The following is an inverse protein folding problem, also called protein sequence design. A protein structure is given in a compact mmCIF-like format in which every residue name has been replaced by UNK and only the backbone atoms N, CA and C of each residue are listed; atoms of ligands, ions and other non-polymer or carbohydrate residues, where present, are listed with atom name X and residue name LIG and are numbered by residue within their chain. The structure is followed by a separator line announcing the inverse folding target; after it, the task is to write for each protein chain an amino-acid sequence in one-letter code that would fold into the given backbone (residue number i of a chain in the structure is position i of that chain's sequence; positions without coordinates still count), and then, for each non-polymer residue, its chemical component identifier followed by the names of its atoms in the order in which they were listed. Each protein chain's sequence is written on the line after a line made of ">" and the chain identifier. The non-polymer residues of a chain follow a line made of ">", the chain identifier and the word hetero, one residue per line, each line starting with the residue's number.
data_IF_734086622003
#
_entry.id   IF_734086622003
#
_cell.length_a   1.000
_cell.length_b   1.000
_cell.length_c   1.000
_cell.angle_alpha   90.00
_cell.angle_beta   90.00
_cell.angle_gamma   90.00
#
_symmetry.space_group_name_H-M   'P 1'
#
loop_
_entity.id
_entity.type
_entity.pdbx_description
1 polymer ?
#
# COMPACT_ATOMS: atom_id res chain seq x y z
N UNK A 1 5.24 -14.93 7.80
CA UNK A 1 7.44 -14.14 7.63
C UNK A 1 8.23 -15.47 7.83
N UNK A 2 9.06 -15.67 6.94
CA UNK A 2 10.16 -16.70 6.72
C UNK A 2 11.21 -16.29 7.16
N UNK A 3 12.24 -17.38 7.52
CA UNK A 3 13.68 -17.04 8.23
C UNK A 3 14.38 -16.68 7.20
N UNK A 4 15.09 -15.78 7.68
CA UNK A 4 16.06 -15.64 6.19
C UNK A 4 17.69 -15.62 7.44
N UNK A 5 18.04 -16.78 7.06
CA UNK A 5 19.64 -17.26 7.25
C UNK A 5 20.21 -15.66 7.83
N UNK A 6 21.63 -15.67 8.50
CA UNK A 6 22.43 -14.76 8.38
C UNK A 6 22.19 -13.78 8.24
N UNK A 7 20.74 -12.83 8.03
CA UNK A 7 20.03 -11.57 8.35
C UNK A 7 20.01 -11.01 9.77
N UNK A 8 20.96 -10.23 10.43
CA UNK A 8 21.33 -9.32 11.71
C UNK A 8 19.56 -9.24 11.87
N UNK A 9 18.75 -8.93 11.06
CA UNK A 9 17.96 -8.00 10.64
C UNK A 9 16.49 -9.28 10.81
N UNK A 10 16.57 -10.61 10.96
CA UNK A 10 16.07 -11.93 10.74
C UNK A 10 14.65 -11.44 11.36
N UNK A 11 13.09 -11.50 10.89
CA UNK A 11 11.95 -11.07 11.76
C UNK A 11 12.24 -13.00 12.76
N UNK A 12 12.42 -14.44 11.92
CA UNK A 12 12.30 -15.19 12.97
C UNK A 12 13.28 -15.39 14.21
N UNK A 13 14.51 -14.99 14.29
CA UNK A 13 15.43 -15.10 15.35
C UNK A 13 15.45 -13.98 16.47
N UNK A 14 14.44 -12.34 15.69
CA UNK A 14 14.07 -11.35 16.51
C UNK A 14 12.77 -11.94 16.84
N UNK A 15 11.68 -12.86 16.77
CA UNK A 15 10.88 -13.33 17.53
C UNK A 15 11.33 -14.84 18.47
N UNK A 16 11.88 -15.31 18.31
CA UNK A 16 12.82 -16.23 18.82
C UNK A 16 13.57 -15.97 19.88
N UNK A 17 13.90 -14.86 20.11
CA UNK A 17 14.87 -14.00 21.35
C UNK A 17 13.92 -13.08 21.72
N UNK A 18 12.48 -12.87 21.40
CA UNK A 18 11.77 -12.31 22.26
C UNK A 18 10.88 -13.60 23.18
N UNK A 19 10.39 -14.89 22.52
CA UNK A 19 9.96 -15.28 23.75
C UNK A 19 10.74 -16.17 24.36
N UNK A 20 12.30 -16.15 24.15
CA UNK A 20 13.24 -17.05 24.96
C UNK A 20 13.61 -16.17 26.30
N UNK A 21 13.02 -14.77 26.14
CA UNK A 21 12.82 -13.93 27.10
C UNK A 21 11.69 -13.72 28.07
N UNK A 22 10.98 -13.85 27.21
CA UNK A 22 9.21 -14.41 28.10
C UNK A 22 9.14 -14.70 29.09
N UNK A 23 7.89 -14.52 30.12
CA UNK A 23 7.74 -15.80 30.85
C UNK A 23 7.05 -16.98 30.14
N UNK A 24 7.34 -18.41 30.77
CA UNK A 24 6.55 -19.50 30.31
C UNK A 24 4.95 -19.67 30.32
N UNK A 25 4.58 -18.89 31.35
CA UNK A 25 3.03 -18.64 31.51
C UNK A 25 2.16 -17.40 30.93
N UNK A 26 2.89 -17.01 30.17
CA UNK A 26 2.70 -15.60 29.62
C UNK A 26 0.84 -15.65 28.68
N UNK A 27 -0.20 -15.61 28.97
CA UNK A 27 -1.30 -15.40 28.54
C UNK A 27 -1.43 -14.60 27.22
N UNK A 28 -0.48 -13.49 26.99
CA UNK A 28 -0.61 -12.55 26.11
C UNK A 28 0.90 -12.73 25.57
N UNK A 29 0.88 -12.24 24.02
CA UNK A 29 2.25 -11.88 22.57
C UNK A 29 3.00 -10.50 23.03
N UNK A 30 1.69 -10.04 23.61
CA UNK A 30 2.68 -8.57 23.97
C UNK A 30 2.93 -8.27 25.29
N UNK A 31 4.02 -8.36 25.73
CA UNK A 31 3.95 -8.28 27.32
C UNK A 31 4.93 -6.71 27.86
N UNK A 32 4.31 -6.24 28.43
CA UNK A 32 5.54 -5.26 29.52
C UNK A 32 6.85 -5.60 29.56
N UNK A 33 7.81 -4.67 29.09
CA UNK A 33 9.18 -4.75 29.84
C UNK A 33 9.68 -4.69 30.99
N UNK A 34 10.34 -5.09 32.17
CA UNK A 34 10.30 -6.01 33.13
C UNK A 34 11.09 -4.59 33.72
N UNK A 35 10.74 -4.01 34.70
CA UNK A 35 11.40 -2.67 35.52
C UNK A 35 12.17 -3.09 36.41
N UNK A 36 13.70 -2.88 36.57
CA UNK A 36 14.90 -3.07 36.78
C UNK A 36 15.72 -4.12 36.44
N UNK A 37 16.83 -3.61 35.95
CA UNK A 37 17.68 -5.05 35.02
C UNK A 37 18.68 -5.51 36.17
N UNK A 38 17.89 -6.85 36.80
CA UNK A 38 18.84 -8.14 37.30
C UNK A 38 19.61 -8.20 36.19
N UNK A 39 20.79 -8.17 35.67
CA UNK A 39 21.60 -8.40 34.99
C UNK A 39 21.55 -10.00 34.65
N UNK A 40 21.39 -10.74 35.94
CA UNK A 40 21.64 -12.17 36.12
C UNK A 40 20.31 -12.88 35.28
N UNK A 41 19.38 -12.24 35.07
CA UNK A 41 17.48 -12.87 34.94
C UNK A 41 17.58 -13.36 33.20
N UNK A 42 17.27 -14.15 33.29
CA UNK A 42 17.13 -14.53 32.17
C UNK A 42 15.49 -14.38 30.70
N UNK A 43 14.89 -13.83 32.41
CA UNK A 43 13.61 -13.37 31.77
C UNK A 43 13.39 -12.06 31.92
N UNK A 44 12.80 -11.24 30.48
CA UNK A 44 13.33 -9.70 30.54
C UNK A 44 11.67 -9.37 30.24
N UNK A 45 10.79 -10.09 30.10
CA UNK A 45 9.50 -9.12 30.38
C UNK A 45 8.34 -9.95 31.51
N UNK A 46 7.09 -9.24 31.54
CA UNK A 46 6.44 -9.36 32.83
C UNK A 46 5.28 -10.18 32.18
N UNK A 47 4.34 -11.02 33.25
CA UNK A 47 3.36 -11.92 32.33
C UNK A 47 2.09 -10.92 32.15
N UNK A 48 2.55 -9.56 32.50
CA UNK A 48 1.00 -8.77 32.25
C UNK A 48 1.27 -8.42 30.91
N UNK A 49 -0.27 -8.39 30.27
CA UNK A 49 -0.36 -7.67 28.60
C UNK A 49 -0.09 -6.34 28.46
N UNK A 50 0.43 -5.92 26.85
CA UNK A 50 0.06 -4.20 27.15
C UNK A 50 -1.17 -4.44 26.14
N UNK A 51 -1.95 -3.12 26.88
CA UNK A 51 -2.96 -2.52 26.28
C UNK A 51 -2.70 -1.63 24.71
N UNK A 52 -3.93 -1.85 24.16
CA UNK A 52 -3.84 -1.46 22.42
C UNK A 52 -3.47 0.11 22.27
N UNK A 53 -3.56 0.60 23.37
CA UNK A 53 -3.30 2.49 23.68
C UNK A 53 -1.90 2.11 23.54
N UNK A 54 -1.18 1.25 24.52
CA UNK A 54 0.01 1.69 24.37
C UNK A 54 0.88 1.18 23.61
N UNK A 55 0.28 -0.24 22.59
CA UNK A 55 0.82 -0.75 21.71
C UNK A 55 0.31 0.26 20.14
N UNK A 56 -0.27 1.19 20.12
CA UNK A 56 -0.16 2.21 19.64
C UNK A 56 0.72 3.34 19.83
N UNK A 57 1.22 3.75 20.37
CA UNK A 57 2.03 4.58 21.05
C UNK A 57 3.59 4.52 21.36
N UNK A 58 3.62 2.59 21.14
CA UNK A 58 5.15 2.11 21.10
C UNK A 58 6.07 2.55 19.76
N UNK A 59 5.46 2.45 19.07
CA UNK A 59 6.41 2.64 17.95
C UNK A 59 6.66 4.05 17.40
N UNK A 60 6.00 5.52 17.92
CA UNK A 60 6.59 6.52 18.13
C UNK A 60 7.24 6.71 18.72
N UNK A 61 7.28 6.45 20.15
CA UNK A 61 7.96 6.57 21.38
C UNK A 61 9.23 6.02 21.39
N UNK A 62 9.55 4.72 20.30
CA UNK A 62 10.64 3.60 19.69
C UNK A 62 11.75 4.69 18.95
N UNK A 63 10.60 5.27 17.90
CA UNK A 63 11.34 6.03 16.49
C UNK A 63 12.04 7.11 17.47
N UNK A 64 11.30 8.35 18.24
CA UNK A 64 11.83 9.30 19.13
C UNK A 64 13.27 9.00 19.98
N UNK A 65 13.58 7.94 20.46
CA UNK A 65 14.28 7.67 21.07
C UNK A 65 15.31 6.62 20.63
N UNK A 66 15.23 6.39 19.06
CA UNK A 66 16.27 6.09 18.24
C UNK A 66 16.83 7.53 17.56
N UNK A 67 15.99 8.56 17.74
CA UNK A 67 16.49 9.76 17.21
C UNK A 67 15.81 10.07 15.39
N UNK A 68 15.22 8.92 15.29
CA UNK A 68 14.45 8.95 13.71
C UNK A 68 13.00 9.33 13.35
N UNK A 69 12.71 9.51 12.03
CA UNK A 69 11.73 10.06 11.56
C UNK A 69 10.50 9.28 12.51
N UNK A 70 9.01 9.73 12.78
CA UNK A 70 8.58 9.67 13.62
C UNK A 70 7.48 8.35 12.41
N UNK A 71 7.46 7.22 12.74
CA UNK A 71 6.32 6.66 12.81
C UNK A 71 5.53 6.01 13.10
N UNK A 72 4.41 5.72 12.24
CA UNK A 72 2.87 5.17 13.20
C UNK A 72 2.81 3.61 12.33
N UNK A 73 1.62 2.71 12.95
CA UNK A 73 1.32 1.83 12.20
C UNK A 73 0.75 1.97 11.32
N UNK A 74 0.24 2.98 11.01
CA UNK A 74 -0.16 3.42 9.69
C UNK A 74 0.25 3.40 8.77
N UNK A 75 1.59 3.98 9.05
CA UNK A 75 2.94 4.01 8.03
C UNK A 75 3.65 2.68 7.92
N UNK A 76 3.98 1.81 8.61
CA UNK A 76 4.18 0.42 8.28
C UNK A 76 3.15 -0.28 7.03
N UNK A 77 1.91 -0.20 7.79
CA UNK A 77 0.88 -0.76 6.56
C UNK A 77 1.05 -0.19 5.27
N UNK A 78 0.92 1.51 5.03
CA UNK A 78 1.47 2.11 3.82
C UNK A 78 2.60 1.55 3.05
N UNK A 79 3.94 1.15 3.76
CA UNK A 79 4.99 1.27 3.24
C UNK A 79 4.86 -0.43 3.23
N UNK A 80 4.15 -1.45 4.03
CA UNK A 80 4.37 -2.62 3.24
C UNK A 80 3.26 -2.83 1.70
N UNK A 81 1.90 -2.26 2.17
CA UNK A 81 1.49 -2.40 0.86
C UNK A 81 2.25 -1.54 -0.81
N UNK A 82 2.98 -0.53 -0.48
CA UNK A 82 3.90 -0.04 -1.36
C UNK A 82 4.77 -0.71 -1.86
N UNK A 83 5.10 -1.44 -0.98
CA UNK A 83 6.75 -2.55 -1.45
C UNK A 83 5.70 -3.70 -1.66
N UNK A 84 4.74 -4.06 -1.77
CA UNK A 84 4.59 -5.38 -2.31
C UNK A 84 3.77 -4.86 -3.60
N UNK A 85 2.82 -4.01 -4.00
CA UNK A 85 2.55 -3.04 -5.15
C UNK A 85 3.85 -2.50 -6.32
N UNK A 86 5.10 -2.32 -5.61
CA UNK A 86 6.61 -1.96 -6.58
C UNK A 86 7.00 -3.58 -7.14
N UNK A 87 6.71 -4.65 -6.10
CA UNK A 87 7.39 -5.68 -6.45
C UNK A 87 6.40 -6.48 -7.26
N UNK A 88 5.35 -6.03 -8.06
CA UNK A 88 4.12 -6.22 -9.10
C UNK A 88 3.29 -7.40 -8.61
N UNK A 89 3.03 -7.71 -6.95
CA UNK A 89 1.79 -7.97 -6.50
C UNK A 89 0.49 -7.42 -7.15
N UNK A 90 -0.28 -8.67 -7.17
CA UNK A 90 -1.75 -8.25 -7.74
C UNK A 90 -2.81 -7.84 -6.21
N UNK A 91 -3.39 -7.03 -6.46
CA UNK A 91 -4.34 -6.21 -5.56
C UNK A 91 -5.10 -7.31 -4.38
N UNK A 92 -4.97 -8.20 -5.28
CA UNK A 92 -5.63 -9.91 -4.02
C UNK A 92 -4.60 -10.24 -3.03
N UNK A 93 -3.39 -10.74 -3.57
CA UNK A 93 -2.28 -10.90 -3.18
C UNK A 93 -1.72 -9.95 -1.90
N UNK A 94 -1.61 -8.53 -2.23
CA UNK A 94 -1.35 -7.80 -1.20
C UNK A 94 -2.84 -7.63 -0.22
N UNK A 95 -3.91 -7.86 -0.66
CA UNK A 95 -5.24 -7.56 0.81
C UNK A 95 -4.76 -8.73 1.04
N UNK A 96 -4.58 -10.06 0.79
CA UNK A 96 -3.93 -11.44 1.91
C UNK A 96 -3.10 -10.80 3.07
N UNK A 97 -1.96 -10.19 2.33
CA UNK A 97 -0.94 -9.89 3.38
C UNK A 97 -1.17 -9.08 4.74
N UNK A 98 -2.37 -7.60 4.06
CA UNK A 98 -2.64 -6.74 4.40
C UNK A 98 -3.56 -6.61 5.33
N UNK A 99 -4.40 -7.33 5.27
CA UNK A 99 -6.00 -7.95 5.94
C UNK A 99 -7.00 -6.98 5.64
N UNK A 100 -7.19 -6.12 4.48
CA UNK A 100 -7.91 -5.48 3.85
C UNK A 100 -8.46 -6.28 2.96
N UNK A 101 -10.24 -5.89 3.39
CA UNK A 101 -11.29 -6.16 2.56
C UNK A 101 -11.86 -5.90 1.21
N UNK A 102 -11.63 -4.85 0.89
CA UNK A 102 -12.19 -4.21 -0.31
C UNK A 102 -10.57 -3.55 -1.51
N UNK A 103 -10.37 -3.52 -2.64
CA UNK A 103 -9.38 -2.81 -3.29
C UNK A 103 -9.57 -1.16 -3.37
N UNK A 104 -10.48 -0.93 -2.99
CA UNK A 104 -10.69 0.43 -2.87
C UNK A 104 -9.73 1.12 -1.22
N UNK A 105 -10.07 0.42 -0.41
CA UNK A 105 -9.33 0.75 1.06
C UNK A 105 -7.85 0.61 0.71
N UNK A 106 -7.46 -0.14 -0.66
CA UNK A 106 -6.05 -0.25 -0.64
C UNK A 106 -5.46 1.20 -1.68
N UNK A 107 -6.45 1.60 -1.97
CA UNK A 107 -5.92 2.52 -3.00
C UNK A 107 -5.61 3.83 -2.56
N UNK A 108 -6.16 3.91 -1.21
CA UNK A 108 -5.35 5.59 -0.21
C UNK A 108 -4.22 5.03 -0.09
N UNK A 109 -3.32 3.84 -0.18
CA UNK A 109 -2.05 3.74 0.42
C UNK A 109 -1.27 3.54 -1.09
N UNK A 110 -1.95 3.55 -2.23
CA UNK A 110 -0.90 3.59 -3.26
C UNK A 110 -0.54 4.55 -3.88
N UNK A 111 1.14 5.02 -4.06
CA UNK A 111 1.27 6.04 -4.55
C UNK A 111 2.56 5.59 -5.32
N UNK A 112 2.40 6.25 -6.94
CA UNK A 112 3.77 6.17 -7.83
C UNK A 112 4.56 6.40 -7.37
N UNK A 113 5.84 5.94 -7.60
CA UNK A 113 7.17 5.98 -7.74
C UNK A 113 7.12 6.80 -8.84
N UNK A 114 8.78 7.76 -8.45
CA UNK A 114 9.10 8.69 -9.44
C UNK A 114 10.22 8.07 -10.56
N UNK A 115 9.68 6.72 -10.75
CA UNK A 115 10.17 5.85 -11.99
C UNK A 115 8.73 5.61 -12.54
N UNK A 116 7.73 5.37 -11.86
CA UNK A 116 6.33 5.39 -12.41
C UNK A 116 5.98 6.44 -12.95
N UNK A 117 6.25 8.04 -12.51
CA UNK A 117 6.05 8.81 -13.18
C UNK A 117 6.78 9.18 -14.26
N UNK A 118 7.95 8.98 -14.48
CA UNK A 118 8.74 9.66 -15.22
C UNK A 118 8.34 8.81 -16.54
N UNK A 119 8.12 7.29 -16.26
CA UNK A 119 7.67 6.48 -17.22
C UNK A 119 6.36 7.12 -17.73
N UNK A 120 5.46 7.37 -17.13
CA UNK A 120 4.00 7.82 -18.07
C UNK A 120 4.42 8.98 -18.68
N UNK A 121 5.28 10.02 -17.97
CA UNK A 121 5.74 11.23 -18.81
C UNK A 121 6.46 11.01 -19.94
N UNK A 122 6.97 10.13 -20.15
CA UNK A 122 7.41 9.76 -21.35
C UNK A 122 6.70 8.94 -22.40
N UNK A 123 5.37 8.33 -22.03
CA UNK A 123 4.30 8.22 -22.47
C UNK A 123 3.45 9.58 -23.28
N UNK A 124 3.03 10.19 -22.17
CA UNK A 124 2.74 11.10 -23.05
C UNK A 124 3.40 11.87 -23.52
N UNK A 125 4.84 12.09 -23.31
CA UNK A 125 5.31 13.20 -24.51
C UNK A 125 5.79 12.33 -25.97
N UNK A 126 5.58 11.43 -25.92
CA UNK A 126 5.66 10.02 -27.40
C UNK A 126 4.25 10.68 -27.77
N UNK A 127 4.47 11.73 -28.76
CA UNK A 127 3.86 12.01 -29.74
C UNK A 127 3.98 10.87 -31.04
N UNK A 128 3.29 9.66 -31.77
CA UNK A 128 3.48 9.11 -32.15
C UNK A 128 3.16 9.71 -33.70
N UNK A 129 3.73 10.82 -34.18
CA UNK A 129 3.21 11.28 -35.53
C UNK A 129 3.22 10.23 -36.44
N UNK A 130 1.45 10.00 -36.76
CA UNK A 130 0.97 9.14 -37.79
C UNK A 130 1.14 9.98 -39.15
N UNK A 131 2.57 9.93 -39.40
CA UNK A 131 3.15 10.60 -41.12
C UNK A 131 2.85 9.65 -42.00
N UNK A 132 1.02 9.59 -41.98
CA UNK A 132 0.81 8.77 -42.97
C UNK A 132 -0.41 9.86 -43.37
N UNK A 133 0.46 10.92 -44.60
CA UNK A 133 -0.53 11.93 -44.87
C UNK A 133 -1.97 11.11 -45.49
N UNK A 134 -3.37 11.69 -45.27
CA UNK A 134 -4.57 11.02 -45.50
C UNK A 134 -4.25 11.48 -47.38
N UNK A 135 -4.42 10.56 -47.81
CA UNK A 135 -5.10 10.74 -49.72
C UNK A 135 -5.87 11.70 -49.72
N UNK A 136 -5.96 12.63 -50.02
CA UNK A 136 -7.46 13.26 -50.38
C UNK A 136 -8.43 12.68 -51.31
N UNK A 137 -9.33 12.50 -50.41
CA UNK A 137 -10.78 12.68 -51.54
C UNK A 137 -11.36 13.68 -51.98
N UNK A 138 -11.39 12.57 -53.44
CA UNK A 138 -11.72 13.29 -54.37
C UNK A 138 -13.45 13.79 -54.81
N UNK A 139 -13.58 15.48 -54.64
CA UNK A 139 -14.47 15.64 -54.51
C UNK A 139 -15.70 15.56 -55.22
N UNK A 140 -16.68 14.66 -55.27
CA UNK A 140 -17.68 14.39 -56.06
C UNK A 140 -18.85 15.81 -56.65
N UNK A 141 -18.74 16.40 -57.18
CA UNK A 141 -19.91 17.41 -57.56
C UNK A 141 -21.43 16.65 -57.12
N UNK A 142 -22.32 16.90 -56.52
CA UNK A 142 -24.10 16.92 -56.59
C UNK A 142 -24.60 17.79 -56.30
N UNK A 143 -25.12 18.81 -56.19
CA UNK A 143 -26.19 19.13 -56.84
C UNK A 143 -27.84 19.33 -56.34
N UNK A 144 -27.52 20.79 -56.05
CA UNK A 144 -28.72 21.66 -55.26
C UNK A 144 -30.09 20.87 -55.87
N UNK A 145 -31.39 21.21 -54.59
CA UNK A 145 -32.46 21.62 -54.18
C UNK A 145 -33.11 21.69 -53.36
N UNK A 146 -33.13 22.46 -52.29
CA UNK A 146 -34.19 23.10 -51.78
C UNK A 146 -35.01 22.42 -50.67
N UNK A 147 -35.74 22.57 -49.71
CA UNK A 147 -36.92 22.96 -49.30
C UNK A 147 -38.22 21.93 -48.84
N UNK A 148 -38.64 21.45 -47.74
CA UNK A 148 -39.39 22.13 -46.54
C UNK A 148 -40.68 21.20 -46.02
N UNK A 149 -40.82 21.96 -44.55
CA UNK A 149 -41.67 21.39 -43.35
C UNK A 149 -42.19 20.39 -43.26
N UNK A 150 -42.13 19.27 -42.16
CA UNK A 150 -43.60 19.56 -41.48
C UNK A 150 -43.25 18.95 -40.21
N UNK A 151 -44.45 19.03 -38.70
CA UNK A 151 -44.50 18.99 -37.83
C UNK A 151 -44.61 17.42 -36.45
N UNK A 152 -44.24 18.09 -35.59
CA UNK A 152 -45.14 17.36 -34.35
C UNK A 152 -44.81 15.56 -34.31
N UNK A 153 -44.54 15.37 -32.95
CA UNK A 153 -45.29 14.66 -32.55
C UNK A 153 -44.23 13.49 -30.55
N UNK A 154 -45.26 14.10 -30.01
CA UNK A 154 -45.14 13.42 -28.63
C UNK A 154 -45.23 11.91 -28.06
N UNK A 155 -44.05 11.67 -26.94
CA UNK A 155 -43.95 10.48 -26.17
C UNK A 155 -42.70 10.63 -25.58
N UNK A 156 -42.30 10.50 -24.42
CA UNK A 156 -42.87 10.16 -23.21
C UNK A 156 -43.68 8.79 -22.52
N UNK A 157 -42.66 8.06 -22.43
CA UNK A 157 -42.87 6.89 -21.46
C UNK A 157 -41.39 6.17 -20.34
N UNK A 158 -41.40 6.84 -19.43
CA UNK A 158 -41.53 5.74 -18.19
C UNK A 158 -40.47 4.92 -18.03
#
# INVERSE_FOLDING_TARGET
>A
MFEHPGNPLCPVASLEKYLSNSPENALAFYLHPRRGECIWDSILYTSESMGVKYLAALLPKICRAAGTTTYTHHSIRTTTVQKLANAGLEAREIMSVSGHRCVGSLHSYWRPSLTDRKRWSNILAENKENTSAPSTPKRLKQGSRSSSTDSSSKGMYR
#
